data_IF_819779557263
#
_entry.id   IF_819779557263
#
_cell.length_a   1.000
_cell.length_b   1.000
_cell.length_c   1.000
_cell.angle_alpha   90.00
_cell.angle_beta   90.00
_cell.angle_gamma   90.00
#
_symmetry.space_group_name_H-M   'P 1'
#
loop_
_entity.id
_entity.type
_entity.pdbx_description
1 polymer ?
#
# COMPACT_ATOMS: atom_id res chain seq x y z
N UNK A 1 -5.49 17.31 -7.37
CA UNK A 1 -4.86 16.30 -6.96
C UNK A 1 -6.02 16.12 -6.28
N UNK A 2 -6.86 14.77 -6.58
CA UNK A 2 -7.77 14.37 -5.50
C UNK A 2 -7.01 13.61 -4.63
N UNK A 3 -7.39 14.49 -3.27
CA UNK A 3 -6.76 13.78 -1.89
C UNK A 3 -7.36 12.59 -2.02
N UNK A 4 -6.52 11.29 -1.85
CA UNK A 4 -6.74 10.12 -0.84
C UNK A 4 -7.54 10.22 0.04
N UNK A 5 -8.96 10.09 0.23
CA UNK A 5 -9.87 10.41 1.24
C UNK A 5 -9.17 9.36 2.25
N UNK A 6 -9.03 9.79 3.42
CA UNK A 6 -8.46 9.23 4.45
C UNK A 6 -9.75 8.72 5.34
N UNK A 7 -9.77 7.18 4.69
CA UNK A 7 -10.75 6.25 5.01
C UNK A 7 -10.65 5.73 6.67
N UNK A 8 -11.33 6.09 7.59
CA UNK A 8 -10.88 5.14 8.91
C UNK A 8 -11.89 3.54 9.08
N UNK A 9 -12.68 3.43 8.51
CA UNK A 9 -13.10 2.15 8.37
C UNK A 9 -12.72 1.26 7.06
N UNK A 10 -12.30 -0.14 7.47
CA UNK A 10 -11.23 -1.17 6.93
C UNK A 10 -12.01 -1.61 5.81
N UNK A 11 -13.71 -1.57 5.77
CA UNK A 11 -14.53 -1.96 4.45
C UNK A 11 -14.50 -0.89 3.57
N UNK A 12 -14.59 0.36 3.97
CA UNK A 12 -14.19 1.33 2.61
C UNK A 12 -13.05 0.91 1.85
N UNK A 13 -12.11 0.92 2.71
CA UNK A 13 -10.83 0.88 2.09
C UNK A 13 -11.35 -0.57 1.27
N UNK A 14 -11.52 -1.68 1.31
CA UNK A 14 -11.63 -2.86 0.65
C UNK A 14 -12.77 -2.31 -0.70
N UNK A 15 -13.97 -1.79 -0.04
CA UNK A 15 -14.85 -1.00 -1.23
C UNK A 15 -13.87 -0.43 -2.89
N UNK A 16 -12.92 0.31 -2.05
CA UNK A 16 -12.33 1.24 -2.78
C UNK A 16 -11.18 0.62 -3.64
N UNK A 17 -10.56 -0.70 -3.18
CA UNK A 17 -9.57 -1.95 -3.48
C UNK A 17 -10.59 -2.44 -4.68
N UNK A 18 -11.72 -2.82 -4.35
CA UNK A 18 -12.61 -2.71 -5.18
C UNK A 18 -13.03 -2.21 -6.59
N UNK A 19 -13.35 -1.62 -6.46
CA UNK A 19 -13.39 -0.63 -7.42
C UNK A 19 -12.45 0.08 -8.34
N UNK A 20 -11.00 0.25 -7.90
CA UNK A 20 -9.54 0.17 -8.36
C UNK A 20 -9.28 -1.10 -8.98
N UNK A 21 -9.60 -2.42 -8.36
CA UNK A 21 -9.30 -3.69 -9.16
C UNK A 21 -10.38 -3.73 -10.94
N UNK A 22 -11.04 -3.71 -10.81
CA UNK A 22 -12.04 -3.19 -11.72
C UNK A 22 -11.50 -1.86 -12.55
N UNK A 23 -11.37 -0.90 -12.19
CA UNK A 23 -10.72 0.17 -13.06
C UNK A 23 -9.38 -0.72 -14.07
N UNK A 24 -8.50 -1.26 -13.05
CA UNK A 24 -7.42 -1.57 -13.38
C UNK A 24 -7.53 -2.32 -14.52
N UNK A 25 -8.44 -3.41 -14.66
CA UNK A 25 -8.41 -4.77 -15.58
C UNK A 25 -9.14 -3.77 -16.72
N UNK A 26 -10.14 -3.69 -16.64
CA UNK A 26 -10.42 -2.73 -17.88
C UNK A 26 -9.36 -1.54 -18.47
N UNK A 27 -8.75 -0.47 -17.87
CA UNK A 27 -7.85 -0.25 -18.94
C UNK A 27 -6.14 -1.44 -18.81
N UNK A 28 -6.28 -2.26 -18.40
CA UNK A 28 -4.87 -3.12 -19.40
C UNK A 28 -5.37 -4.08 -19.95
N UNK A 29 -6.97 -4.39 -19.84
CA UNK A 29 -7.33 -4.67 -21.48
C UNK A 29 -7.47 -4.29 -22.65
N UNK A 30 -7.73 -2.60 -22.54
CA UNK A 30 -7.27 -1.96 -23.56
C UNK A 30 -5.30 -1.33 -23.96
N UNK A 31 -4.62 -1.86 -23.11
CA UNK A 31 -3.31 -1.74 -22.72
C UNK A 31 -2.89 -0.17 -22.24
N UNK A 32 -4.04 0.30 -21.67
CA UNK A 32 -3.34 1.78 -21.36
C UNK A 32 -2.63 1.43 -19.69
N UNK A 33 -1.88 2.33 -20.27
CA UNK A 33 -0.78 2.71 -19.00
C UNK A 33 -1.33 2.98 -17.28
N UNK A 34 -2.57 3.77 -17.59
CA UNK A 34 -2.89 3.88 -16.11
C UNK A 34 -3.92 2.78 -15.72
N UNK A 35 -3.84 1.75 -15.99
CA UNK A 35 -3.87 0.77 -15.49
C UNK A 35 -2.61 0.37 -14.37
N UNK A 36 -1.88 0.97 -14.17
CA UNK A 36 -0.74 0.85 -13.31
C UNK A 36 -0.84 1.57 -12.17
N UNK A 37 -1.79 2.93 -12.66
CA UNK A 37 -2.21 3.89 -11.08
C UNK A 37 -3.02 3.11 -10.58
N UNK A 38 -4.15 2.76 -11.14
CA UNK A 38 -5.51 1.94 -10.69
C UNK A 38 -4.87 0.44 -10.28
N UNK A 39 -3.72 -0.35 -10.91
CA UNK A 39 -3.51 -1.56 -9.42
C UNK A 39 -2.52 -0.88 -8.47
N UNK A 40 -1.96 0.20 -8.29
CA UNK A 40 -1.38 0.86 -7.00
C UNK A 40 -2.50 1.16 -6.21
N UNK A 41 -3.66 1.82 -6.37
CA UNK A 41 -4.31 2.32 -5.47
C UNK A 41 -5.15 0.90 -4.85
N UNK A 42 -5.59 -0.10 -5.90
CA UNK A 42 -6.14 -0.85 -5.53
C UNK A 42 -5.18 -1.78 -4.19
N UNK A 43 -3.95 -1.87 -4.45
CA UNK A 43 -2.86 -2.54 -3.47
C UNK A 43 -2.84 -1.73 -2.27
N UNK A 44 -2.69 -0.47 -2.55
CA UNK A 44 -2.81 0.83 -1.61
C UNK A 44 -4.29 0.38 -0.16
N UNK A 45 -4.85 0.82 -0.78
CA UNK A 45 -5.98 0.27 -0.29
C UNK A 45 -6.42 -0.88 0.85
N UNK A 46 -6.03 -1.92 0.32
CA UNK A 46 -5.90 -3.31 0.65
C UNK A 46 -4.86 -3.51 2.14
N UNK A 47 -3.49 -2.28 1.64
CA UNK A 47 -2.42 -2.21 2.79
C UNK A 47 -3.28 -1.32 3.93
N UNK A 48 -4.04 -0.36 3.64
CA UNK A 48 -4.61 0.54 4.22
C UNK A 48 -5.52 -0.19 5.33
N UNK A 49 -6.61 -0.99 4.70
CA UNK A 49 -7.32 -1.79 5.31
C UNK A 49 -6.40 -2.94 6.32
N UNK A 50 -5.55 -3.47 6.15
CA UNK A 50 -4.64 -4.16 6.98
C UNK A 50 -4.26 -3.98 8.32
N UNK A 51 -3.35 -2.34 7.65
CA UNK A 51 -2.75 -1.43 8.69
C UNK A 51 -4.06 -1.28 10.28
N UNK A 52 -5.35 -0.58 9.65
CA UNK A 52 -6.46 -0.35 10.65
C UNK A 52 -6.68 -1.37 11.02
N UNK A 53 -6.73 -2.63 10.73
CA UNK A 53 -6.74 -3.73 11.49
C UNK A 53 -5.49 -4.30 12.42
N UNK A 54 -4.44 -4.38 12.68
CA UNK A 54 -3.04 -5.14 12.79
C UNK A 54 -3.46 -4.74 14.35
N UNK A 55 -3.19 -5.64 14.95
CA UNK A 55 -3.07 -5.83 16.27
C UNK A 55 -2.12 -5.44 16.81
N UNK A 56 -0.94 -5.41 16.12
CA UNK A 56 0.04 -4.75 16.71
C UNK A 56 0.07 -3.12 17.14
N UNK A 57 -0.69 -2.39 16.06
CA UNK A 57 -0.72 -0.85 17.04
C UNK A 57 -1.56 -0.99 17.57
N UNK A 58 -2.70 -2.35 18.63
CA UNK A 58 -3.05 -2.11 19.62
C UNK A 58 -2.59 -2.53 20.67
N UNK A 59 -1.26 -3.49 20.90
CA UNK A 59 -0.04 -3.44 21.58
C UNK A 59 1.01 -2.09 21.42
N UNK A 60 0.71 -1.62 23.52
CA UNK A 60 2.09 -0.97 23.98
C UNK A 60 3.33 -1.75 23.90
N UNK A 61 3.04 -2.60 24.02
CA UNK A 61 4.60 -3.69 24.45
C UNK A 61 5.13 -4.41 22.76
N UNK A 62 4.30 -4.42 21.74
CA UNK A 62 5.11 -5.12 20.44
C UNK A 62 5.39 -4.25 19.27
N UNK A 63 4.59 -2.83 19.48
CA UNK A 63 4.77 -2.09 18.74
C UNK A 63 6.38 -1.48 18.69
N UNK A 64 6.47 -0.98 20.04
CA UNK A 64 8.12 -0.75 20.26
C UNK A 64 9.11 -1.57 20.00
N UNK A 65 8.85 -2.87 19.84
CA UNK A 65 10.00 -3.84 19.58
C UNK A 65 9.89 -3.91 17.86
N UNK A 66 8.45 -3.22 17.20
CA UNK A 66 8.68 -3.69 15.55
C UNK A 66 9.89 -2.34 15.42
N UNK A 67 9.71 -1.11 15.63
CA UNK A 67 10.13 0.21 15.14
C UNK A 67 9.97 1.36 16.28
N UNK A 68 10.86 1.65 17.54
CA UNK A 68 10.56 2.42 18.52
C UNK A 68 9.80 3.83 17.64
N UNK A 69 9.85 4.36 16.68
CA UNK A 69 9.59 5.38 15.78
C UNK A 69 8.08 5.54 15.27
N UNK A 70 7.51 4.08 15.36
CA UNK A 70 5.83 3.77 15.25
C UNK A 70 5.13 3.66 16.47
N UNK A 71 3.77 4.03 15.85
CA UNK A 71 3.70 4.63 17.08
C UNK A 71 1.94 4.23 16.61
N UNK A 72 1.06 3.75 17.92
CA UNK A 72 -0.64 3.89 17.47
C UNK A 72 -1.12 4.87 16.73
N UNK A 73 -0.83 5.97 16.57
CA UNK A 73 -1.36 7.12 15.71
C UNK A 73 -1.05 6.75 13.83
N UNK A 74 0.07 6.21 13.66
CA UNK A 74 0.04 5.99 12.64
C UNK A 74 -0.60 5.01 11.44
N UNK A 75 -1.30 4.32 12.54
CA UNK A 75 -2.23 3.03 11.69
C UNK A 75 -3.12 4.42 11.29
N UNK A 76 -3.36 5.65 11.49
CA UNK A 76 -4.49 6.33 10.57
C UNK A 76 -3.25 7.56 9.41
N UNK A 77 -2.01 6.87 9.18
CA UNK A 77 -1.61 7.59 8.19
C UNK A 77 -1.67 7.13 6.46
N UNK A 78 -2.11 8.28 6.08
CA UNK A 78 -2.61 8.29 4.64
C UNK A 78 -1.39 8.71 3.46
N UNK A 79 -0.69 8.96 4.04
CA UNK A 79 0.39 9.80 3.29
C UNK A 79 1.11 8.12 2.71
N UNK A 80 1.95 8.47 1.42
CA UNK A 80 2.44 7.59 0.59
C UNK A 80 4.16 7.21 1.46
N UNK A 81 4.38 8.61 1.89
CA UNK A 81 5.85 8.56 2.03
C UNK A 81 5.77 9.54 3.46
N UNK A 82 6.67 9.09 4.00
CA UNK A 82 7.07 10.01 5.33
C UNK A 82 7.74 11.41 5.00
N UNK A 83 7.40 12.67 5.53
CA UNK A 83 7.92 13.56 5.00
C UNK A 83 9.09 14.51 6.26
N UNK A 84 9.97 15.06 6.06
CA UNK A 84 10.96 15.32 6.61
C UNK A 84 10.31 16.72 6.92
N UNK A 85 10.10 16.23 8.58
CA UNK A 85 9.54 18.04 9.35
C UNK A 85 10.38 18.38 10.01
N UNK A 86 11.00 19.56 10.38
CA UNK A 86 11.57 19.97 11.78
C UNK A 86 12.64 19.10 11.97
N UNK A 87 13.46 18.59 11.16
CA UNK A 87 14.67 17.77 11.06
C UNK A 87 14.30 15.94 11.81
N UNK A 88 12.88 15.73 11.53
CA UNK A 88 12.34 14.15 12.35
C UNK A 88 11.84 13.90 10.59
N UNK A 89 11.91 12.98 10.13
CA UNK A 89 11.09 12.24 9.11
C UNK A 89 9.63 11.64 9.89
N UNK A 90 8.84 12.29 9.53
CA UNK A 90 7.15 11.36 9.88
C UNK A 90 7.05 10.23 8.97
N UNK A 91 6.30 9.11 9.36
CA UNK A 91 5.87 7.85 9.36
C UNK A 91 4.98 7.63 8.29
N UNK A 92 5.30 7.41 6.32
CA UNK A 92 4.12 7.30 5.67
C UNK A 92 4.18 6.08 5.73
N UNK A 93 2.49 5.47 4.94
CA UNK A 93 2.31 3.54 4.59
C UNK A 93 3.27 3.32 4.08
N UNK A 94 4.20 3.95 3.05
CA UNK A 94 5.45 2.75 2.60
C UNK A 94 6.45 2.79 3.21
N UNK A 95 6.72 3.41 4.69
CA UNK A 95 7.28 3.10 5.59
C UNK A 95 6.84 1.57 6.98
N UNK A 96 5.39 1.96 6.69
CA UNK A 96 4.69 0.75 7.26
C UNK A 96 4.98 -0.33 6.43
N UNK A 97 5.02 -0.66 5.12
CA UNK A 97 4.68 -1.79 4.58
C UNK A 97 5.98 -2.01 4.78
N UNK A 98 7.19 -1.52 4.20
CA UNK A 98 8.47 -1.78 4.74
C UNK A 98 8.77 -2.61 6.28
N UNK A 99 8.05 -2.26 6.96
CA UNK A 99 8.79 -2.51 8.76
C UNK A 99 7.53 -3.80 8.75
N UNK A 100 6.41 -3.42 8.40
CA UNK A 100 4.74 -4.62 9.31
C UNK A 100 4.44 -5.70 8.22
N UNK A 101 5.20 -5.24 6.71
CA UNK A 101 4.52 -6.26 5.58
C UNK A 101 5.82 -6.55 4.86
N UNK A 102 7.31 -6.84 5.39
CA UNK A 102 7.66 -7.54 4.21
C UNK A 102 7.79 -8.34 3.13
N UNK A 103 6.91 -9.42 3.20
CA UNK A 103 6.56 -10.14 2.42
C UNK A 103 5.91 -9.34 0.79
N UNK A 104 5.60 -8.33 1.08
CA UNK A 104 4.90 -7.92 -0.36
C UNK A 104 5.89 -6.23 -0.14
N UNK A 105 6.87 -6.01 0.49
CA UNK A 105 7.00 -4.14 0.48
C UNK A 105 7.91 -4.28 -1.51
N UNK A 106 9.24 -4.89 -1.62
CA UNK A 106 8.99 -5.58 -2.94
C UNK A 106 8.44 -4.83 -4.23
N UNK A 107 7.46 -5.78 -4.31
CA UNK A 107 6.17 -5.70 -4.88
C UNK A 107 5.28 -3.95 -5.10
N UNK A 108 5.06 -3.61 -3.80
CA UNK A 108 4.63 -2.61 -3.20
C UNK A 108 4.99 -1.32 -3.54
N UNK A 109 6.56 -1.32 -4.03
CA UNK A 109 7.55 -0.35 -4.36
C UNK A 109 7.37 -0.04 -5.77
N UNK A 110 7.25 -1.24 -6.25
CA UNK A 110 7.11 -1.61 -8.20
C UNK A 110 5.62 -0.63 -8.05
N UNK A 111 4.90 -0.90 -7.49
CA UNK A 111 3.22 -0.70 -7.93
C UNK A 111 3.77 1.18 -7.89
N UNK A 112 3.82 1.41 -6.39
CA UNK A 112 4.14 3.21 -6.20
C UNK A 112 5.15 3.77 -7.22
N UNK A 113 6.43 3.25 -7.89
CA UNK A 113 7.10 3.89 -9.09
C UNK A 113 6.59 3.65 -9.71
N UNK A 114 5.87 2.67 -10.37
CA UNK A 114 5.27 3.21 -12.21
C UNK A 114 3.62 3.97 -11.71
N UNK A 115 2.75 3.82 -10.41
CA UNK A 115 1.65 5.08 -10.26
C UNK A 115 2.11 6.34 -10.48
N UNK A 116 3.55 6.85 -9.78
CA UNK A 116 4.19 8.17 -9.82
C UNK A 116 4.38 8.36 -11.31
N UNK A 117 5.23 7.12 -11.91
CA UNK A 117 5.55 7.61 -13.16
C UNK A 117 4.97 7.87 -14.42
N UNK A 118 3.61 7.10 -14.04
CA UNK A 118 2.25 7.49 -15.11
C UNK A 118 1.88 8.90 -14.94
N UNK A 119 1.41 9.37 -13.54
CA UNK A 119 0.91 10.33 -13.12
C UNK A 119 1.55 11.53 -13.63
N UNK A 120 2.98 11.33 -13.52
CA UNK A 120 3.44 12.21 -14.30
C UNK A 120 4.32 12.82 -15.14
N UNK A 121 3.85 12.12 -16.10
CA UNK A 121 3.95 11.96 -17.57
C UNK A 121 4.98 11.11 -18.25
N UNK A 122 5.81 10.48 -17.39
CA UNK A 122 7.07 9.49 -18.08
C UNK A 122 6.31 8.19 -18.24
N UNK A 123 5.12 7.72 -18.53
CA UNK A 123 4.45 6.74 -18.94
C UNK A 123 5.13 5.50 -18.81
N UNK A 124 4.66 4.26 -18.51
CA UNK A 124 5.47 3.38 -18.76
C UNK A 124 5.42 2.37 -20.21
N UNK A 125 6.05 1.42 -20.09
CA UNK A 125 5.83 0.31 -21.67
C UNK A 125 5.19 -0.52 -21.13
N UNK A 126 4.81 -0.99 -22.24
CA UNK A 126 3.50 -2.46 -21.80
C UNK A 126 4.24 -4.05 -21.09
N UNK A 127 5.51 -4.11 -21.15
CA UNK A 127 6.23 -5.15 -20.95
C UNK A 127 6.29 -4.83 -18.77
N UNK A 128 6.53 -3.51 -19.21
CA UNK A 128 6.48 -2.64 -17.34
C UNK A 128 5.32 -2.64 -17.22
N UNK A 129 3.75 -2.52 -17.51
CA UNK A 129 2.54 -2.69 -17.09
C UNK A 129 2.44 -4.38 -16.84
N UNK A 130 3.04 -5.71 -17.62
CA UNK A 130 2.65 -6.56 -17.24
C UNK A 130 3.08 -7.02 -15.66
N UNK A 131 4.62 -6.44 -15.79
CA UNK A 131 5.41 -6.57 -14.03
C UNK A 131 4.36 -6.16 -13.32
N UNK A 132 4.02 -4.79 -13.18
CA UNK A 132 3.02 -4.47 -11.99
C UNK A 132 1.53 -5.05 -12.05
N UNK A 133 1.66 -5.69 -13.08
CA UNK A 133 -0.09 -6.34 -13.11
C UNK A 133 0.23 -7.82 -11.83
N UNK A 134 1.45 -8.49 -12.07
CA UNK A 134 1.93 -9.69 -11.32
C UNK A 134 2.24 -9.11 -10.07
N UNK A 135 3.21 -7.37 -9.55
CA UNK A 135 2.81 -7.03 -8.49
C UNK A 135 1.83 -6.80 -7.76
N UNK A 136 1.32 -6.45 -7.96
CA UNK A 136 -0.49 -6.30 -7.85
C UNK A 136 -1.12 -7.97 -7.51
N UNK A 137 -1.20 -8.46 -8.32
CA UNK A 137 -1.83 -10.05 -8.14
C UNK A 137 -0.90 -10.66 -6.78
N UNK A 138 0.46 -10.23 -6.64
CA UNK A 138 0.93 -10.63 -5.53
C UNK A 138 0.55 -10.25 -3.90
N UNK A 139 0.58 -8.68 -4.01
CA UNK A 139 -0.09 -7.85 -3.09
C UNK A 139 -1.59 -8.43 -2.77
N UNK A 140 -2.04 -8.96 -3.71
CA UNK A 140 -3.64 -9.30 -3.51
C UNK A 140 -3.76 -10.15 -2.58
N UNK A 141 -2.80 -10.91 -3.57
CA UNK A 141 -3.10 -12.61 -2.95
C UNK A 141 -2.57 -12.84 -1.32
N UNK A 142 -1.52 -12.29 -1.01
CA UNK A 142 -0.95 -11.94 0.37
C UNK A 142 -1.80 -11.21 0.93
N UNK A 143 -2.74 -10.37 0.86
CA UNK A 143 -3.93 -9.80 1.66
C UNK A 143 -5.16 -10.84 1.84
N UNK A 144 -5.45 -11.41 0.68
CA UNK A 144 -6.43 -12.67 0.82
C UNK A 144 -6.72 -13.77 1.35
N UNK A 145 -5.10 -14.29 1.54
CA UNK A 145 -4.95 -14.92 2.50
C UNK A 145 -4.66 -15.07 3.95
N UNK A 146 -4.72 -13.74 4.00
CA UNK A 146 -4.68 -13.16 5.56
C UNK A 146 -3.26 -12.45 5.88
N UNK A 147 -2.30 -12.65 4.77
CA UNK A 147 -0.68 -12.41 5.54
C UNK A 147 -0.25 -11.37 5.60
N UNK A 148 -0.65 -10.02 5.51
CA UNK A 148 -0.53 -9.21 5.79
C UNK A 148 -1.57 -8.08 7.46
N UNK A 149 -0.69 -9.42 8.24
CA UNK A 149 -0.94 -8.84 9.90
C UNK A 149 0.78 -9.66 10.42
N UNK A 150 0.73 -8.43 10.97
CA UNK A 150 1.99 -8.49 12.08
C UNK A 150 1.95 -9.63 12.88
N UNK A 151 2.69 -10.65 12.86
CA UNK A 151 2.83 -11.54 13.50
C UNK A 151 3.88 -11.44 14.21
N UNK A 152 4.23 -11.49 15.34
CA UNK A 152 5.43 -12.28 16.04
C UNK A 152 6.02 -12.97 15.54
N UNK A 153 7.02 -12.77 14.26
CA UNK A 153 7.43 -13.21 13.13
C UNK A 153 8.88 -13.84 14.18
N UNK A 154 9.09 -13.78 15.04
CA UNK A 154 10.31 -14.50 15.69
C UNK A 154 10.54 -15.80 15.37
N UNK A 155 11.55 -15.89 14.07
CA UNK A 155 12.68 -16.67 13.73
C UNK A 155 14.02 -15.78 13.98
#
# INVERSE_FOLDING_TARGET
>A
MPQTQNLTAPTDCLSRAACHDTAAQLLDGRGEEWAAVAYFYASYHRVRAAILVDPVFDSLVDLPKVDPRISVQHRETSRHEGRILGGRRDIGVNDLVRTLYRPIYAEYLVLHDASVKVRYGKGISADRLAGVRACWSKVKHQYDAGALIWRDRQN
#
